data_IF_731625095489
#
_entry.id   IF_731625095489
#
_cell.length_a   1.000
_cell.length_b   1.000
_cell.length_c   1.000
_cell.angle_alpha   90.00
_cell.angle_beta   90.00
_cell.angle_gamma   90.00
#
_symmetry.space_group_name_H-M   'P 1'
#
loop_
_entity.id
_entity.type
_entity.pdbx_description
1 polymer ?
#
# COMPACT_ATOMS: atom_id res chain seq x y z
N UNK A 1 -2.40 -21.85 -5.41
CA UNK A 1 -1.45 -20.65 -6.11
C UNK A 1 -2.31 -19.20 -5.50
N UNK A 2 -1.61 -18.69 -5.10
CA UNK A 2 -2.36 -17.75 -4.12
C UNK A 2 -2.36 -16.31 -5.54
N UNK A 3 -3.19 -15.45 -5.20
CA UNK A 3 -3.76 -14.46 -5.95
C UNK A 3 -3.04 -12.76 -4.80
N UNK A 4 -2.39 -12.41 -5.57
CA UNK A 4 -1.90 -11.30 -4.66
C UNK A 4 -3.03 -10.27 -5.12
N UNK A 5 -2.94 -9.23 -3.77
CA UNK A 5 -3.31 -7.76 -3.89
C UNK A 5 -2.99 -7.01 -4.95
N UNK A 6 -3.95 -6.23 -5.07
CA UNK A 6 -3.64 -4.60 -6.15
C UNK A 6 -4.03 -3.75 -4.90
N UNK A 7 -4.72 -3.78 -3.75
CA UNK A 7 -5.47 -2.68 -3.53
C UNK A 7 -5.35 -3.51 -1.97
N UNK A 8 -5.18 -2.51 -1.00
CA UNK A 8 -5.77 -2.38 0.54
C UNK A 8 -7.09 -3.12 0.58
N UNK A 9 -7.44 -4.27 1.16
CA UNK A 9 -8.38 -4.86 1.55
C UNK A 9 -9.07 -4.48 2.91
N UNK A 10 -9.97 -4.60 3.02
CA UNK A 10 -10.96 -4.82 4.80
C UNK A 10 -11.90 -6.20 4.15
N UNK A 11 -11.83 -7.02 4.92
CA UNK A 11 -12.59 -8.23 4.77
C UNK A 11 -12.40 -8.89 6.06
N UNK A 12 -13.52 -9.65 6.38
CA UNK A 12 -14.13 -10.34 7.61
C UNK A 12 -13.31 -11.94 7.69
N UNK A 13 -12.30 -12.54 8.42
CA UNK A 13 -12.49 -13.77 8.44
C UNK A 13 -13.39 -14.81 8.72
N UNK A 14 -13.58 -15.73 7.75
CA UNK A 14 -14.92 -16.48 7.96
C UNK A 14 -14.67 -17.60 9.12
N UNK A 15 -13.71 -17.99 9.52
CA UNK A 15 -13.74 -18.56 10.37
C UNK A 15 -13.65 -17.91 11.97
N UNK A 16 -13.07 -17.09 12.25
CA UNK A 16 -12.74 -16.20 13.54
C UNK A 16 -13.86 -14.62 13.42
N UNK A 17 -14.08 -14.87 12.34
CA UNK A 17 -14.92 -13.35 12.51
C UNK A 17 -14.48 -12.09 12.50
N UNK A 18 -13.27 -12.04 12.15
CA UNK A 18 -12.30 -11.07 12.77
C UNK A 18 -12.21 -10.14 12.25
N UNK A 19 -12.25 -8.83 11.77
CA UNK A 19 -11.84 -7.62 10.85
C UNK A 19 -10.27 -7.56 10.24
N UNK A 20 -9.93 -8.13 8.92
CA UNK A 20 -8.51 -8.37 8.74
C UNK A 20 -8.33 -6.96 7.68
N UNK A 21 -7.43 -6.52 8.17
CA UNK A 21 -6.63 -5.45 6.94
C UNK A 21 -5.68 -6.18 6.09
N UNK A 22 -5.69 -6.46 4.94
CA UNK A 22 -4.70 -6.80 3.88
C UNK A 22 -4.18 -5.82 3.13
N UNK A 23 -2.88 -5.26 2.66
CA UNK A 23 -2.10 -5.04 2.34
C UNK A 23 -2.11 -4.81 0.63
N UNK A 24 -1.60 -4.00 -0.51
CA UNK A 24 -1.64 -4.71 -1.64
C UNK A 24 0.21 -5.24 -1.43
N UNK A 25 0.25 -6.57 -2.54
CA UNK A 25 1.33 -7.67 -2.31
C UNK A 25 1.13 -8.28 -1.37
N UNK A 26 0.02 -8.38 -0.11
CA UNK A 26 -0.11 -9.48 0.44
C UNK A 26 -0.90 -10.67 -0.66
N UNK A 27 -0.67 -11.73 -0.02
CA UNK A 27 -1.25 -13.00 -0.29
C UNK A 27 -1.88 -13.79 0.97
N UNK A 28 -3.40 -13.30 0.65
CA UNK A 28 -4.34 -13.94 1.53
C UNK A 28 -4.66 -15.60 1.27
N UNK A 29 -5.03 -15.86 2.50
CA UNK A 29 -5.02 -17.66 2.53
C UNK A 29 -6.17 -17.88 1.87
N UNK A 30 -6.72 -19.12 1.06
CA UNK A 30 -7.17 -19.78 0.33
C UNK A 30 -8.76 -19.60 0.75
N UNK A 31 -9.34 -19.93 2.17
CA UNK A 31 -10.09 -19.20 2.43
C UNK A 31 -10.71 -17.93 2.87
N UNK A 32 -9.68 -16.89 2.84
CA UNK A 32 -10.09 -15.18 2.48
C UNK A 32 -10.20 -15.13 1.60
N UNK A 33 -9.39 -15.70 0.70
CA UNK A 33 -9.83 -15.21 -0.96
C UNK A 33 -11.15 -15.64 -1.34
N UNK A 34 -11.45 -16.78 -0.84
CA UNK A 34 -12.93 -17.27 -1.17
C UNK A 34 -14.34 -15.51 -0.63
N UNK A 35 -13.97 -15.00 0.06
CA UNK A 35 -14.64 -13.87 0.84
C UNK A 35 -14.39 -12.83 -0.20
N UNK A 36 -13.28 -12.56 -0.63
CA UNK A 36 -13.04 -11.60 -1.41
C UNK A 36 -13.58 -11.48 -2.90
N UNK A 37 -14.95 -10.52 -2.64
CA UNK A 37 -15.69 -11.00 -3.89
C UNK A 37 -15.60 -9.60 -4.71
N UNK A 38 -14.67 -9.01 -4.55
CA UNK A 38 -14.31 -7.89 -5.01
C UNK A 38 -12.90 -7.77 -6.41
N UNK A 39 -13.71 -7.96 -7.72
CA UNK A 39 -12.17 -8.44 -8.68
C UNK A 39 -11.08 -7.60 -9.17
N UNK A 40 -11.72 -6.31 -8.51
CA UNK A 40 -10.55 -5.31 -8.69
C UNK A 40 -9.62 -5.05 -7.59
N UNK A 41 -9.64 -6.05 -6.50
CA UNK A 41 -8.65 -5.86 -5.13
C UNK A 41 -7.74 -7.06 -5.40
N UNK A 42 -7.95 -8.12 -6.24
CA UNK A 42 -7.00 -8.54 -6.56
C UNK A 42 -6.45 -7.98 -8.03
N UNK A 43 -4.77 -8.66 -8.15
CA UNK A 43 -3.93 -8.44 -9.26
C UNK A 43 -4.22 -8.91 -10.38
N UNK A 44 -4.61 -8.07 -11.81
CA UNK A 44 -5.00 -8.17 -12.60
C UNK A 44 -3.90 -9.20 -13.39
N UNK A 45 -4.31 -10.47 -14.04
CA UNK A 45 -3.18 -11.92 -14.56
C UNK A 45 -2.67 -10.78 -15.81
N UNK A 46 -1.32 -10.65 -15.15
CA UNK A 46 -0.53 -9.93 -16.35
C UNK A 46 -0.11 -10.08 -17.72
N UNK A 47 -0.59 -11.06 -17.72
CA UNK A 47 -0.84 -12.12 -19.47
C UNK A 47 -2.12 -11.61 -20.19
N UNK A 48 -2.83 -10.01 -20.22
CA UNK A 48 -3.98 -9.64 -20.73
C UNK A 48 -3.38 -8.38 -21.36
N UNK A 49 -2.28 -7.81 -21.19
CA UNK A 49 -2.03 -6.59 -21.20
C UNK A 49 -0.63 -6.18 -22.10
N UNK A 50 -0.28 -7.12 -22.99
CA UNK A 50 1.31 -6.46 -24.05
C UNK A 50 0.94 -5.34 -24.22
N UNK A 51 1.71 -4.24 -23.95
CA UNK A 51 2.26 -3.01 -24.54
C UNK A 51 1.39 -1.79 -25.04
N UNK A 52 1.83 -0.86 -23.29
CA UNK A 52 1.90 0.37 -24.26
C UNK A 52 3.23 1.22 -22.82
N UNK A 53 3.91 0.51 -23.47
CA UNK A 53 5.15 1.52 -23.05
C UNK A 53 5.51 3.19 -23.15
N UNK A 54 6.00 3.90 -22.60
CA UNK A 54 6.57 5.23 -22.82
C UNK A 54 6.15 6.40 -22.09
N UNK A 55 6.95 7.01 -21.40
CA UNK A 55 6.82 8.14 -20.78
C UNK A 55 7.25 8.56 -19.35
N UNK A 56 8.20 8.15 -18.44
CA UNK A 56 9.54 9.10 -18.54
C UNK A 56 9.39 9.66 -16.98
N UNK A 57 10.94 10.05 -16.98
CA UNK A 57 11.44 9.61 -15.55
C UNK A 57 10.94 11.52 -14.88
N UNK A 58 11.03 11.08 -13.44
CA UNK A 58 11.92 11.76 -12.22
C UNK A 58 10.59 12.96 -11.64
N UNK A 59 10.87 12.28 -10.29
CA UNK A 59 10.60 13.50 -8.97
C UNK A 59 11.53 12.68 -7.95
N UNK A 60 12.70 12.09 -7.99
CA UNK A 60 13.07 12.45 -6.20
C UNK A 60 13.11 13.96 -6.17
N UNK A 61 12.49 14.26 -5.11
CA UNK A 61 13.09 15.28 -3.94
C UNK A 61 12.46 15.04 -2.95
N UNK A 62 13.61 14.24 -1.93
CA UNK A 62 15.02 14.97 -1.44
C UNK A 62 14.43 15.35 0.20
N UNK A 63 14.67 13.95 0.74
CA UNK A 63 15.26 13.69 2.40
C UNK A 63 16.00 14.84 2.59
N UNK A 64 15.61 16.30 3.31
CA UNK A 64 16.87 17.34 3.97
C UNK A 64 16.27 18.20 3.93
N UNK A 65 15.17 18.95 4.81
CA UNK A 65 16.26 19.71 6.31
C UNK A 65 15.93 20.37 6.88
N UNK A 66 16.25 19.57 8.54
CA UNK A 66 16.06 20.54 10.01
C UNK A 66 16.89 21.78 9.61
N UNK A 67 16.22 22.74 9.81
CA UNK A 67 16.88 23.92 10.53
C UNK A 67 16.93 23.86 12.05
N UNK A 68 18.40 23.07 12.32
CA UNK A 68 19.24 23.47 12.97
C UNK A 68 19.58 25.31 13.49
N UNK A 69 19.18 26.07 14.70
CA UNK A 69 19.35 27.45 14.28
C UNK A 69 18.82 28.00 15.31
N UNK A 70 19.24 28.32 16.72
CA UNK A 70 19.94 28.90 17.36
C UNK A 70 19.64 30.35 18.35
N UNK A 71 19.23 30.61 19.08
CA UNK A 71 19.45 32.08 19.77
C UNK A 71 17.94 32.83 19.68
N UNK A 72 17.62 33.27 20.91
CA UNK A 72 18.25 34.06 22.42
C UNK A 72 17.79 34.18 23.53
N UNK A 73 18.84 34.17 24.66
CA UNK A 73 18.29 34.07 25.58
C UNK A 73 17.62 35.41 26.16
N UNK A 74 16.13 35.72 26.62
CA UNK A 74 16.33 37.12 27.12
C UNK A 74 15.68 36.69 28.97
N UNK A 75 16.66 36.32 29.80
CA UNK A 75 16.05 36.89 31.11
C UNK A 75 16.33 38.00 31.61
N UNK A 76 14.78 38.54 32.30
CA UNK A 76 14.68 40.15 32.17
C UNK A 76 15.58 39.41 33.53
N UNK A 77 16.59 40.58 34.23
CA UNK A 77 16.56 41.38 35.49
C UNK A 77 16.61 42.90 35.27
#
# INVERSE_FOLDING_TARGET
>A
MGRRLAAAVHVTHPETNEPLILQPGDEPDETVAAVITNPAAWEPDEDADGEDGDGDAGAKTDTETKPRSRTRKQADE
#
